data_IF_952893493976
#
_entry.id   IF_952893493976
#
_cell.length_a   1.000
_cell.length_b   1.000
_cell.length_c   1.000
_cell.angle_alpha   90.00
_cell.angle_beta   90.00
_cell.angle_gamma   90.00
#
_symmetry.space_group_name_H-M   'P 1'
#
loop_
_entity.id
_entity.type
_entity.pdbx_description
1 polymer ?
#
# COMPACT_ATOMS: atom_id res chain seq x y z
N UNK A 1 -11.47 28.34 -27.66
CA UNK A 1 -10.56 28.18 -27.51
C UNK A 1 -9.74 28.25 -25.82
N UNK A 2 -9.98 27.25 -24.74
CA UNK A 2 -9.69 27.18 -23.48
C UNK A 2 -9.36 26.10 -23.00
N UNK A 3 -7.78 25.66 -23.24
CA UNK A 3 -7.44 24.41 -23.03
C UNK A 3 -6.20 24.89 -21.92
N UNK A 4 -6.29 25.55 -21.18
CA UNK A 4 -4.67 26.28 -20.19
C UNK A 4 -5.44 26.12 -18.81
N UNK A 5 -6.55 25.65 -18.44
CA UNK A 5 -6.63 25.35 -16.44
C UNK A 5 -6.48 24.42 -15.91
N UNK A 6 -6.24 23.38 -16.66
CA UNK A 6 -6.68 21.92 -16.06
C UNK A 6 -4.89 21.17 -15.67
N UNK A 7 -4.38 21.95 -16.31
CA UNK A 7 -2.42 21.37 -16.07
C UNK A 7 -2.18 21.85 -14.63
N UNK A 8 -2.51 23.15 -14.65
CA UNK A 8 -2.36 23.57 -13.34
C UNK A 8 -2.72 22.93 -12.31
N UNK A 9 -4.37 22.36 -12.22
CA UNK A 9 -4.11 21.74 -11.49
C UNK A 9 -3.90 20.62 -10.57
N UNK A 10 -3.42 19.88 -12.05
CA UNK A 10 -2.88 18.35 -11.58
C UNK A 10 -1.82 18.65 -10.73
N UNK A 11 -0.85 19.44 -10.88
CA UNK A 11 1.07 20.19 -10.72
C UNK A 11 0.31 20.37 -9.18
N UNK A 12 -0.80 21.01 -8.60
CA UNK A 12 -0.57 21.80 -7.02
C UNK A 12 -0.99 20.45 -6.41
N UNK A 13 -2.31 19.61 -6.88
CA UNK A 13 -2.75 18.21 -6.26
C UNK A 13 -1.81 17.49 -5.81
N UNK A 14 -0.71 17.42 -6.57
CA UNK A 14 1.20 16.78 -6.36
C UNK A 14 1.68 17.14 -5.37
N UNK A 15 1.26 18.71 -4.93
CA UNK A 15 2.59 19.36 -4.38
C UNK A 15 2.17 19.67 -3.07
N UNK A 16 0.64 19.77 -2.44
CA UNK A 16 0.28 20.23 -1.78
C UNK A 16 0.08 19.14 -0.44
N UNK A 17 0.20 18.52 -0.14
CA UNK A 17 -0.37 17.34 1.09
C UNK A 17 1.13 17.04 1.93
N UNK A 18 1.67 17.97 3.05
CA UNK A 18 2.04 17.95 4.30
C UNK A 18 1.50 18.00 4.91
N UNK A 19 0.36 17.76 4.87
CA UNK A 19 -0.84 18.11 6.02
C UNK A 19 -1.09 16.73 6.77
N UNK A 20 -0.82 17.23 8.12
CA UNK A 20 -0.48 16.11 8.96
C UNK A 20 -2.58 16.20 8.81
N UNK A 21 -2.44 14.66 8.79
CA UNK A 21 -3.74 13.82 9.12
C UNK A 21 -4.64 13.85 10.85
N UNK A 22 -5.72 14.56 10.83
CA UNK A 22 -6.74 14.67 12.01
C UNK A 22 -7.70 13.76 11.55
N UNK A 23 -7.97 12.53 11.61
CA UNK A 23 -8.98 11.88 11.29
C UNK A 23 -9.73 11.05 12.61
N UNK A 24 -10.94 11.50 12.84
CA UNK A 24 -11.45 10.95 13.77
C UNK A 24 -11.83 9.43 14.06
N UNK A 25 -10.61 8.37 13.72
CA UNK A 25 -10.59 7.32 13.64
C UNK A 25 -9.56 6.58 14.50
N UNK A 26 -9.17 5.80 15.50
CA UNK A 26 -8.73 5.19 16.46
C UNK A 26 -7.87 4.85 15.81
N UNK A 27 -7.09 5.35 15.18
CA UNK A 27 -5.59 4.37 14.47
C UNK A 27 -4.75 4.10 15.27
N UNK A 28 -4.53 2.83 15.55
CA UNK A 28 -3.93 2.34 16.62
C UNK A 28 -2.21 2.14 15.75
N UNK A 29 -1.72 3.59 16.12
CA UNK A 29 -0.30 3.28 15.50
C UNK A 29 0.36 2.50 17.31
N UNK A 30 0.99 1.42 17.05
CA UNK A 30 1.97 1.23 18.65
C UNK A 30 2.66 1.65 18.55
N UNK A 31 3.49 1.96 19.78
CA UNK A 31 4.40 2.68 19.64
C UNK A 31 5.72 2.61 19.12
N UNK A 32 6.50 3.70 18.44
CA UNK A 32 7.84 4.14 18.67
C UNK A 32 8.53 3.04 19.78
N UNK A 33 9.37 2.36 19.18
CA UNK A 33 10.15 1.63 20.29
C UNK A 33 11.20 2.49 20.41
N UNK A 34 11.43 2.83 21.99
CA UNK A 34 12.57 3.76 22.38
C UNK A 34 14.02 3.22 22.21
N UNK A 35 14.46 4.08 21.46
CA UNK A 35 16.20 3.76 21.14
C UNK A 35 16.51 2.50 20.37
N UNK A 36 16.89 2.91 19.17
CA UNK A 36 17.68 2.16 17.85
C UNK A 36 18.41 0.54 18.69
N UNK A 37 17.33 0.07 18.84
CA UNK A 37 17.54 -1.89 18.55
C UNK A 37 18.18 -2.44 17.56
N UNK A 38 19.57 -2.25 17.47
CA UNK A 38 20.11 -2.39 16.58
C UNK A 38 19.83 -4.44 16.18
N UNK A 39 19.72 -4.42 14.72
CA UNK A 39 19.43 -6.05 14.24
C UNK A 39 20.68 -6.93 14.85
N UNK A 40 21.47 -6.66 16.05
CA UNK A 40 22.46 -7.69 16.43
C UNK A 40 22.07 -9.10 16.38
N UNK A 41 20.77 -9.70 16.61
CA UNK A 41 20.50 -10.76 17.27
C UNK A 41 19.28 -11.16 15.76
N UNK A 42 19.81 -10.82 14.89
CA UNK A 42 18.67 -11.50 13.39
C UNK A 42 20.08 -12.37 13.12
N UNK A 43 19.58 -13.48 12.26
CA UNK A 43 20.69 -13.89 10.97
C UNK A 43 20.34 -13.49 10.08
N UNK A 44 21.49 -13.20 8.93
CA UNK A 44 21.46 -12.98 7.94
C UNK A 44 20.31 -12.93 7.20
N UNK A 45 19.44 -14.19 6.88
CA UNK A 45 18.14 -14.63 6.15
C UNK A 45 17.12 -14.02 6.84
N UNK A 46 16.78 -13.67 8.18
CA UNK A 46 16.16 -13.35 8.45
C UNK A 46 16.34 -11.09 8.19
N UNK A 47 17.37 -10.89 8.54
CA UNK A 47 17.67 -9.08 7.80
C UNK A 47 17.33 -9.62 6.55
N UNK A 48 17.60 -10.18 6.12
CA UNK A 48 17.25 -10.14 4.31
C UNK A 48 15.80 -10.27 4.21
N UNK A 49 15.13 -10.84 5.01
CA UNK A 49 13.75 -11.09 5.00
C UNK A 49 12.61 -10.05 5.64
N UNK A 50 13.12 -8.80 6.02
CA UNK A 50 12.85 -7.79 6.62
C UNK A 50 13.22 -6.77 5.78
N UNK A 51 14.09 -6.62 4.93
CA UNK A 51 14.41 -5.85 3.85
C UNK A 51 13.78 -6.31 2.47
N UNK A 52 13.13 -7.06 2.29
CA UNK A 52 12.48 -7.67 0.88
C UNK A 52 11.09 -7.24 1.95
N UNK A 53 10.25 -7.43 2.88
CA UNK A 53 9.21 -7.20 3.13
C UNK A 53 8.88 -5.58 3.13
N UNK A 54 10.03 -4.79 3.41
CA UNK A 54 9.90 -2.97 3.78
C UNK A 54 10.19 -2.52 2.33
N UNK A 55 10.82 -3.14 1.61
CA UNK A 55 10.95 -3.18 -0.03
C UNK A 55 9.57 -2.76 -1.16
N UNK A 56 9.04 -4.56 -0.77
CA UNK A 56 7.66 -4.81 -1.69
C UNK A 56 6.64 -3.74 -0.73
N UNK A 57 6.39 -3.91 0.49
CA UNK A 57 5.44 -2.80 1.03
C UNK A 57 5.67 -1.36 0.39
N UNK A 58 6.55 -0.68 0.68
CA UNK A 58 6.49 0.62 -0.26
C UNK A 58 6.37 0.22 -1.43
N UNK A 59 6.88 -0.28 -2.51
CA UNK A 59 6.41 -0.31 -3.92
C UNK A 59 5.53 -0.69 -4.25
N UNK A 60 4.44 -1.81 -2.82
CA UNK A 60 2.99 -1.93 -2.98
C UNK A 60 2.24 0.00 -2.91
N UNK A 61 2.50 0.26 -1.75
CA UNK A 61 1.76 1.29 -0.98
C UNK A 61 1.34 2.40 -2.01
N UNK A 62 3.11 2.68 -2.63
CA UNK A 62 2.99 3.58 -3.75
C UNK A 62 2.66 3.46 -5.13
N UNK A 63 2.14 2.00 -5.61
CA UNK A 63 1.90 1.52 -6.55
C UNK A 63 0.00 1.99 -5.93
N UNK A 64 -0.57 1.34 -4.83
CA UNK A 64 -1.67 1.59 -4.42
C UNK A 64 -2.48 3.67 -4.60
N UNK A 65 -1.68 3.90 -3.68
CA UNK A 65 -1.69 5.88 -3.57
C UNK A 65 -1.65 6.18 -4.86
N UNK A 66 -1.04 5.64 -6.50
CA UNK A 66 -0.81 6.00 -7.46
C UNK A 66 -1.72 5.76 -8.53
N UNK A 67 -2.59 4.75 -8.03
CA UNK A 67 -3.60 4.38 -8.46
C UNK A 67 -5.35 4.70 -8.37
N UNK A 68 -5.35 5.07 -6.97
CA UNK A 68 -6.15 6.06 -6.67
C UNK A 68 -6.03 7.67 -6.42
N UNK A 69 -4.79 7.54 -7.03
CA UNK A 69 -4.79 9.35 -7.47
C UNK A 69 -5.42 9.38 -8.73
N UNK A 70 -5.30 8.65 -9.92
CA UNK A 70 -5.46 8.21 -10.75
C UNK A 70 -7.17 8.37 -11.37
N UNK A 71 -7.31 7.24 -10.13
CA UNK A 71 -9.01 7.49 -10.16
C UNK A 71 -9.43 8.96 -9.72
N UNK A 72 -9.39 8.99 -8.45
CA UNK A 72 -9.65 10.28 -8.29
C UNK A 72 -9.76 11.40 -9.26
N UNK A 73 -8.91 11.82 -10.00
CA UNK A 73 -8.67 12.32 -11.15
C UNK A 73 -9.81 12.09 -12.10
N UNK A 74 -9.57 10.72 -12.86
CA UNK A 74 -10.81 10.54 -13.59
C UNK A 74 -12.25 10.92 -13.21
N UNK A 75 -12.72 10.60 -12.12
CA UNK A 75 -13.90 10.24 -11.49
C UNK A 75 -14.45 11.46 -10.44
N UNK A 76 -13.20 12.55 -11.12
CA UNK A 76 -13.77 13.79 -10.65
C UNK A 76 -15.25 14.49 -10.48
N UNK A 77 -15.53 14.25 -11.55
CA UNK A 77 -17.02 14.75 -11.67
C UNK A 77 -18.13 13.37 -11.17
N UNK A 78 -18.08 12.43 -10.85
CA UNK A 78 -18.71 12.13 -9.90
C UNK A 78 -18.61 12.23 -8.38
N UNK A 79 -20.02 13.20 -8.09
CA UNK A 79 -20.55 13.23 -6.74
C UNK A 79 -20.61 12.40 -5.80
N UNK A 80 -20.67 10.73 -6.39
CA UNK A 80 -21.37 10.11 -4.80
C UNK A 80 -19.76 9.40 -4.94
N UNK A 81 -19.61 8.81 -6.12
CA UNK A 81 -18.29 7.93 -5.76
C UNK A 81 -16.62 8.57 -5.54
N UNK A 82 -16.30 10.22 -5.59
CA UNK A 82 -15.38 10.87 -5.52
C UNK A 82 -14.89 10.92 -3.73
N UNK A 83 -15.67 10.86 -3.29
CA UNK A 83 -15.62 11.24 -1.51
C UNK A 83 -14.76 9.80 -1.11
N UNK A 84 -15.84 8.76 -1.89
CA UNK A 84 -15.34 6.94 -1.30
C UNK A 84 -13.85 6.91 -1.91
N UNK A 85 -13.35 7.52 -3.02
CA UNK A 85 -12.24 7.08 -2.94
C UNK A 85 -11.47 7.87 -2.53
N UNK A 86 -11.52 9.30 -2.72
CA UNK A 86 -10.72 9.94 -1.60
C UNK A 86 -10.49 9.66 -0.41
N UNK A 87 -11.77 9.22 0.52
CA UNK A 87 -11.23 8.24 1.67
C UNK A 87 -10.23 7.57 1.62
N UNK A 88 -10.56 5.95 0.90
CA UNK A 88 -9.32 5.14 0.34
C UNK A 88 -7.81 5.64 0.55
N UNK A 89 -8.01 6.82 -0.77
CA UNK A 89 -6.56 7.21 -1.17
C UNK A 89 -5.92 7.95 0.20
N UNK A 90 -6.75 8.68 0.99
CA UNK A 90 -6.00 9.45 2.11
C UNK A 90 -5.36 8.10 2.93
N UNK A 91 -5.88 7.17 3.61
CA UNK A 91 -5.75 6.04 3.80
C UNK A 91 -4.34 4.92 3.41
N UNK A 92 -4.46 5.30 2.04
CA UNK A 92 -2.92 4.82 1.21
C UNK A 92 -1.85 5.95 1.27
N UNK A 93 -1.82 6.90 1.36
CA UNK A 93 -0.80 7.93 1.32
C UNK A 93 -0.42 7.64 3.04
N UNK A 94 -1.48 7.61 4.07
CA UNK A 94 -0.41 7.16 5.34
C UNK A 94 0.32 5.91 4.97
N UNK A 95 -0.32 4.87 4.36
CA UNK A 95 0.19 3.44 4.45
C UNK A 95 1.62 4.09 3.85
N UNK A 96 2.01 4.58 2.33
CA UNK A 96 3.10 4.67 1.80
C UNK A 96 4.45 5.79 2.79
N UNK A 97 3.30 6.86 3.42
CA UNK A 97 4.25 7.51 4.42
C UNK A 97 5.16 6.48 5.39
N UNK A 98 4.26 5.93 5.82
CA UNK A 98 4.94 4.71 7.00
C UNK A 98 5.86 3.69 6.35
N UNK A 99 5.76 3.40 5.40
CA UNK A 99 6.87 2.81 4.42
C UNK A 99 7.85 3.18 4.10
N UNK A 100 7.72 4.87 3.78
CA UNK A 100 8.90 5.09 3.31
C UNK A 100 9.71 5.34 4.30
N UNK A 101 9.28 5.59 5.25
CA UNK A 101 10.32 6.00 6.80
C UNK A 101 10.96 4.84 7.26
N UNK A 102 10.08 3.47 7.17
CA UNK A 102 10.53 2.09 7.65
C UNK A 102 11.87 2.02 6.83
N UNK A 103 11.45 2.19 5.37
CA UNK A 103 12.71 2.31 4.36
C UNK A 103 13.46 3.08 4.21
N UNK A 104 13.87 4.17 4.89
CA UNK A 104 14.63 5.04 5.23
C UNK A 104 15.47 4.41 6.67
N UNK A 105 14.66 4.23 7.64
CA UNK A 105 15.06 3.58 8.59
C UNK A 105 15.95 2.86 8.94
N UNK A 106 15.84 1.46 7.97
CA UNK A 106 15.98 0.49 7.76
C UNK A 106 17.29 0.33 6.82
N UNK A 107 17.51 1.50 5.71
CA UNK A 107 18.35 1.87 4.83
C UNK A 107 17.89 1.05 3.50
N UNK A 108 16.63 0.65 3.23
CA UNK A 108 16.09 -0.41 2.11
C UNK A 108 16.74 0.46 1.17
N UNK A 109 17.11 -0.34 0.10
CA UNK A 109 16.98 0.07 -1.29
C UNK A 109 15.81 -0.58 -1.72
N UNK A 110 14.75 0.97 -2.32
CA UNK A 110 13.90 1.05 -3.43
C UNK A 110 13.85 0.35 -4.68
N UNK A 111 12.77 -0.15 -5.07
CA UNK A 111 12.59 -1.37 -6.41
C UNK A 111 13.38 -0.17 -7.24
N UNK A 112 14.02 -1.01 -8.32
CA UNK A 112 14.30 -0.58 -9.37
C UNK A 112 13.68 0.00 -10.48
N UNK A 113 12.72 -0.67 -10.53
CA UNK A 113 11.51 -0.26 -11.38
C UNK A 113 10.55 0.75 -10.85
N UNK A 114 10.96 1.47 -9.66
CA UNK A 114 10.33 2.41 -9.24
C UNK A 114 9.54 3.74 -9.86
N UNK A 115 10.51 3.50 -10.85
CA UNK A 115 9.49 4.61 -12.08
C UNK A 115 8.85 4.33 -13.03
N UNK A 116 8.50 3.00 -13.35
CA UNK A 116 8.05 2.02 -14.18
C UNK A 116 6.50 2.08 -13.08
N UNK A 117 6.45 1.08 -11.75
CA UNK A 117 5.64 0.98 -11.15
C UNK A 117 4.79 2.83 -10.95
N UNK A 118 5.46 3.37 -10.49
CA UNK A 118 4.88 5.12 -10.87
C UNK A 118 3.76 5.27 -12.44
N UNK A 119 4.77 4.82 -13.43
CA UNK A 119 3.21 5.44 -14.53
C UNK A 119 2.45 4.52 -14.87
N UNK A 120 2.72 3.05 -14.01
CA UNK A 120 1.57 1.94 -14.80
C UNK A 120 0.63 1.88 -13.84
N UNK A 121 0.98 2.23 -12.36
CA UNK A 121 0.02 2.61 -11.44
C UNK A 121 -1.16 3.60 -11.66
N UNK A 122 -0.23 4.07 -11.82
CA UNK A 122 -1.45 5.63 -12.29
C UNK A 122 -1.98 5.69 -13.31
N UNK A 123 -1.42 5.14 -14.70
CA UNK A 123 -2.75 4.84 -15.91
C UNK A 123 -3.38 3.89 -15.52
N UNK A 124 -3.38 3.03 -15.05
CA UNK A 124 -3.92 1.68 -14.28
C UNK A 124 -5.46 2.55 -14.01
N UNK A 125 -5.49 2.78 -12.68
CA UNK A 125 -6.05 4.43 -11.65
C UNK A 125 -6.83 5.09 -13.06
N UNK A 126 -6.33 5.66 -13.53
CA UNK A 126 -6.93 6.78 -14.79
C UNK A 126 -7.46 6.20 -15.49
N UNK A 127 -7.42 5.14 -16.06
CA UNK A 127 -7.42 3.95 -17.31
C UNK A 127 -9.16 3.29 -16.85
N UNK A 128 -9.30 2.85 -15.29
CA UNK A 128 -10.12 2.38 -15.09
C UNK A 128 -11.28 3.11 -14.49
N UNK A 129 -10.71 4.34 -14.20
CA UNK A 129 -11.59 5.19 -13.41
C UNK A 129 -12.16 6.10 -14.71
N UNK A 130 -11.37 6.05 -15.89
CA UNK A 130 -11.93 6.76 -17.50
C UNK A 130 -12.78 5.82 -18.03
N UNK A 131 -13.08 4.70 -18.20
CA UNK A 131 -13.51 3.13 -18.55
C UNK A 131 -15.19 3.90 -17.70
N UNK A 132 -15.48 3.39 -16.34
CA UNK A 132 -16.48 3.97 -15.29
C UNK A 132 -16.29 3.72 -14.09
N UNK A 133 -17.08 3.98 -13.07
CA UNK A 133 -17.45 3.88 -11.56
C UNK A 133 -16.76 2.41 -11.30
N UNK A 134 -17.79 1.31 -12.00
CA UNK A 134 -17.80 -0.21 -11.80
C UNK A 134 -16.18 -0.62 -11.85
N UNK A 135 -15.51 -0.11 -13.35
CA UNK A 135 -14.24 -0.52 -13.49
C UNK A 135 -13.00 0.37 -12.58
N UNK A 136 -13.48 1.10 -12.13
CA UNK A 136 -12.55 1.70 -11.20
C UNK A 136 -12.74 0.28 -9.69
N UNK A 137 -13.62 0.72 -9.21
CA UNK A 137 -14.15 -0.17 -8.29
C UNK A 137 -13.72 -1.95 -8.36
N UNK A 138 -13.62 -2.03 -9.41
CA UNK A 138 -13.15 -3.75 -9.90
C UNK A 138 -11.62 -3.84 -9.78
N UNK A 139 -10.81 -2.91 -10.37
CA UNK A 139 -9.78 -2.51 -10.06
C UNK A 139 -8.99 -2.56 -8.57
N UNK A 140 -9.99 -1.57 -7.71
CA UNK A 140 -9.55 -1.56 -6.09
C UNK A 140 -9.81 -2.99 -5.51
N UNK A 141 -11.01 -3.76 -6.08
CA UNK A 141 -11.42 -5.30 -5.45
C UNK A 141 -10.10 -6.02 -5.97
N UNK A 142 -9.51 -5.72 -7.18
CA UNK A 142 -8.72 -7.03 -7.56
C UNK A 142 -6.99 -6.99 -6.54
N UNK A 143 -6.67 -5.66 -6.92
CA UNK A 143 -5.69 -4.96 -6.00
C UNK A 143 -5.79 -5.30 -4.82
N UNK A 144 -6.72 -4.64 -4.06
CA UNK A 144 -6.98 -4.96 -2.43
C UNK A 144 -6.82 -6.80 -2.04
N UNK A 145 -7.67 -7.20 -2.89
CA UNK A 145 -7.02 -9.18 -3.07
C UNK A 145 -5.77 -9.46 -3.21
N UNK A 146 -5.11 -8.86 -3.56
CA UNK A 146 -3.47 -9.18 -4.01
C UNK A 146 -2.63 -8.87 -2.20
N UNK A 147 -2.66 -7.62 -2.27
CA UNK A 147 -2.04 -6.69 -1.12
C UNK A 147 -2.56 -7.31 0.31
N UNK A 148 -3.71 -8.13 0.22
CA UNK A 148 -4.47 -8.54 1.54
C UNK A 148 -3.61 -9.61 1.96
N UNK A 149 -3.41 -10.62 0.68
CA UNK A 149 -3.17 -11.92 0.67
C UNK A 149 -1.83 -11.55 0.99
N UNK A 150 -1.14 -10.97 0.21
CA UNK A 150 0.58 -10.68 0.90
C UNK A 150 1.20 -10.32 2.22
N UNK A 151 0.00 -9.26 2.88
CA UNK A 151 0.06 -9.00 4.03
C UNK A 151 -0.23 -10.06 5.07
N UNK A 152 -1.04 -11.07 5.11
CA UNK A 152 -1.51 -11.97 5.45
C UNK A 152 -0.11 -13.13 5.38
N UNK A 153 0.34 -13.39 4.25
CA UNK A 153 1.47 -14.10 4.16
C UNK A 153 2.92 -13.84 5.02
N UNK A 154 2.99 -12.63 4.94
CA UNK A 154 4.41 -11.81 5.49
C UNK A 154 3.99 -11.60 7.18
N UNK A 155 2.89 -11.60 7.68
CA UNK A 155 2.18 -11.71 9.18
C UNK A 155 2.36 -13.49 9.35
N UNK A 156 2.13 -14.45 8.55
CA UNK A 156 2.51 -15.27 9.00
C UNK A 156 3.80 -16.35 9.22
N UNK A 157 4.70 -15.74 7.98
CA UNK A 157 6.41 -15.99 8.03
C UNK A 157 6.74 -15.05 9.02
N UNK A 158 6.40 -13.73 9.55
CA UNK A 158 7.02 -13.28 10.83
C UNK A 158 6.56 -13.78 12.51
N UNK A 159 5.50 -14.46 12.50
CA UNK A 159 4.77 -14.91 13.91
C UNK A 159 6.06 -16.18 13.51
N UNK A 160 6.03 -17.03 12.30
CA UNK A 160 6.39 -18.41 12.97
C UNK A 160 7.89 -18.34 13.21
N UNK A 161 8.81 -17.34 12.07
CA UNK A 161 10.32 -17.64 12.00
C UNK A 161 10.57 -16.41 12.52
N UNK A 162 10.32 -15.35 13.28
CA UNK A 162 10.73 -14.63 14.24
C UNK A 162 10.50 -14.90 15.63
N UNK A 163 9.46 -15.82 16.59
CA UNK A 163 9.41 -16.10 17.76
C UNK A 163 10.07 -16.19 18.60
N UNK A 164 11.75 -17.00 18.00
CA UNK A 164 12.45 -17.36 19.36
C UNK A 164 13.64 -16.57 18.93
N UNK A 165 13.29 -14.91 18.57
CA UNK A 165 14.27 -13.97 18.71
C UNK A 165 14.88 -13.83 20.33
N UNK A 166 16.28 -14.06 20.48
CA UNK A 166 16.39 -13.92 21.84
C UNK A 166 17.19 -12.41 21.77
N UNK A 167 17.27 -11.85 23.00
CA UNK A 167 17.63 -10.79 23.14
C UNK A 167 19.20 -10.61 23.36
N UNK A 168 19.87 -9.59 23.94
CA UNK A 168 21.40 -9.40 24.50
C UNK A 168 21.71 -10.62 25.61
N UNK A 169 20.44 -10.78 26.94
CA UNK A 169 20.28 -11.23 27.64
C UNK A 169 19.86 -12.97 27.90
N UNK A 170 19.64 -13.30 26.52
CA UNK A 170 19.65 -14.86 26.19
C UNK A 170 17.98 -14.80 26.59
N UNK A 171 17.36 -13.99 26.74
CA UNK A 171 15.71 -14.14 27.66
C UNK A 171 14.91 -13.81 25.79
N UNK A 172 14.22 -14.67 25.55
CA UNK A 172 12.99 -14.65 24.59
C UNK A 172 12.34 -13.76 24.47
N UNK A 173 13.16 -12.89 23.79
CA UNK A 173 11.74 -11.21 23.77
C UNK A 173 11.85 -10.99 22.07
N UNK A 174 10.61 -11.29 21.63
CA UNK A 174 10.23 -10.57 20.29
C UNK A 174 10.56 -9.25 20.38
N UNK A 175 11.46 -9.01 19.39
CA UNK A 175 12.17 -7.53 18.86
C UNK A 175 10.78 -6.59 18.67
N UNK A 176 11.12 -5.46 19.94
CA UNK A 176 9.57 -4.66 19.94
C UNK A 176 10.27 -4.13 18.53
N UNK A 177 10.84 -4.33 17.56
CA UNK A 177 10.74 -3.77 16.30
C UNK A 177 9.87 -4.75 15.40
N UNK A 178 10.30 -6.10 15.55
CA UNK A 178 9.60 -6.98 14.74
C UNK A 178 7.99 -6.82 15.27
N UNK A 179 7.56 -7.03 16.33
CA UNK A 179 6.20 -6.40 16.83
C UNK A 179 5.80 -5.17 16.19
N UNK A 180 5.99 -3.92 16.31
CA UNK A 180 6.19 -2.81 15.75
C UNK A 180 5.71 -3.34 14.35
N UNK A 181 6.60 -3.88 13.38
CA UNK A 181 6.22 -3.94 12.28
C UNK A 181 5.04 -4.61 12.01
N UNK A 182 4.34 -5.91 12.64
CA UNK A 182 4.20 -7.06 12.65
C UNK A 182 2.62 -6.41 13.06
N UNK A 183 2.72 -5.34 14.13
CA UNK A 183 1.41 -4.60 14.51
C UNK A 183 0.68 -3.32 13.26
N UNK A 184 2.02 -2.91 12.69
CA UNK A 184 1.84 -2.36 11.42
C UNK A 184 1.12 -3.09 10.37
N UNK A 185 1.75 -4.15 10.20
CA UNK A 185 1.40 -4.88 8.80
C UNK A 185 -0.32 -5.26 8.88
N UNK A 186 -0.79 -5.77 10.51
CA UNK A 186 -1.79 -6.26 10.57
C UNK A 186 -2.83 -5.27 10.26
N UNK A 187 -2.87 -3.48 11.04
CA UNK A 187 -3.19 -2.50 11.27
C UNK A 187 -3.95 -2.80 9.27
N UNK A 188 -2.58 -2.02 8.64
CA UNK A 188 -2.89 -1.47 7.43
C UNK A 188 -3.87 -3.34 6.70
N UNK A 189 -3.40 -4.31 6.68
CA UNK A 189 -4.10 -5.49 6.12
C UNK A 189 -5.67 -5.41 6.31
N UNK A 190 -5.77 -4.69 7.47
CA UNK A 190 -7.54 -4.78 7.74
C UNK A 190 -7.89 -3.42 7.06
N UNK A 191 -7.13 -2.73 7.07
CA UNK A 191 -7.90 -1.39 6.23
C UNK A 191 -8.07 -1.92 4.65
N UNK A 192 -6.78 -2.40 4.47
CA UNK A 192 -7.25 -3.32 2.69
C UNK A 192 -8.68 -4.59 2.59
N UNK A 193 -8.18 -4.39 3.71
CA UNK A 193 -9.63 -5.70 3.69
C UNK A 193 -11.35 -4.43 3.49
N UNK A 194 -11.42 -3.36 4.29
CA UNK A 194 -11.92 -2.68 3.92
C UNK A 194 -12.10 -1.71 2.89
N UNK A 195 -10.94 -1.59 1.85
CA UNK A 195 -11.15 -0.64 0.75
C UNK A 195 -11.68 -2.00 -0.22
N UNK A 196 -11.33 -3.36 -0.22
CA UNK A 196 -11.96 -4.63 -0.81
C UNK A 196 -13.54 -4.25 -0.32
N UNK A 197 -14.32 -4.54 0.80
CA UNK A 197 -15.29 -4.48 1.18
C UNK A 197 -16.17 -3.24 0.77
N UNK A 198 -15.39 -2.01 0.66
CA UNK A 198 -16.18 -0.75 -0.18
C UNK A 198 -16.35 -0.67 -1.53
N UNK A 199 -15.53 -1.59 -2.19
CA UNK A 199 -15.09 -1.60 -3.62
C UNK A 199 -16.28 -2.49 -3.94
N UNK A 200 -16.76 -3.75 -3.72
CA UNK A 200 -17.75 -4.66 -3.79
C UNK A 200 -19.08 -3.78 -3.41
N UNK A 201 -19.24 -2.72 -2.39
CA UNK A 201 -20.08 -2.60 -2.02
C UNK A 201 -20.65 -1.56 -2.78
N UNK A 202 -19.78 -0.77 -3.75
CA UNK A 202 -19.89 0.35 -4.51
C UNK A 202 -19.56 -0.42 -6.07
N UNK A 203 -19.80 -1.73 -6.30
CA UNK A 203 -20.73 -2.29 -7.80
C UNK A 203 -19.52 -2.55 -8.36
N UNK A 204 -18.26 -3.21 -7.46
CA UNK A 204 -17.48 -3.68 -8.64
C UNK A 204 -17.59 -4.78 -9.63
N UNK A 205 -18.20 -5.71 -8.94
CA UNK A 205 -19.34 -6.92 -9.89
C UNK A 205 -19.92 -6.68 -10.70
N UNK A 206 -20.11 -5.56 -11.04
CA UNK A 206 -20.93 -4.52 -12.11
C UNK A 206 -19.97 -4.12 -13.18
N UNK A 207 -18.94 -4.37 -13.17
CA UNK A 207 -18.09 -4.14 -13.75
C UNK A 207 -18.03 -4.65 -15.49
N UNK A 208 -17.77 -4.47 -16.57
CA UNK A 208 -17.41 -4.93 -17.56
C UNK A 208 -16.28 -5.10 -18.64
N UNK A 209 -15.79 -6.02 -19.19
CA UNK A 209 -15.72 -7.34 -18.89
C UNK A 209 -15.24 -7.89 -17.47
N UNK A 210 -15.99 -8.08 -16.10
CA UNK A 210 -15.46 -8.25 -15.09
C UNK A 210 -14.45 -9.28 -14.81
N UNK A 211 -14.57 -10.39 -15.07
CA UNK A 211 -13.88 -11.50 -14.66
C UNK A 211 -12.50 -11.43 -15.50
N UNK A 212 -12.12 -10.49 -16.84
CA UNK A 212 -11.22 -10.56 -17.45
C UNK A 212 -10.21 -9.40 -16.84
N UNK A 213 -11.10 -8.22 -16.63
CA UNK A 213 -10.77 -6.90 -15.71
C UNK A 213 -9.82 -7.53 -14.56
N UNK A 214 -10.57 -7.78 -13.67
CA UNK A 214 -10.27 -8.61 -11.95
C UNK A 214 -9.17 -9.27 -12.22
N UNK A 215 -8.86 -10.04 -12.99
CA UNK A 215 -7.89 -11.38 -13.24
C UNK A 215 -6.24 -10.87 -13.65
N UNK A 216 -6.50 -10.18 -14.77
CA UNK A 216 -5.54 -9.67 -15.70
C UNK A 216 -4.92 -8.47 -14.29
N UNK A 217 -5.25 -7.61 -13.88
CA UNK A 217 -4.93 -6.37 -12.50
C UNK A 217 -4.34 -7.62 -11.80
N UNK A 218 -5.38 -8.80 -11.38
CA UNK A 218 -4.26 -9.32 -9.86
C UNK A 218 -3.03 -10.49 -10.61
N UNK A 219 -2.95 -10.45 -12.20
CA UNK A 219 -1.64 -11.23 -12.79
C UNK A 219 -0.85 -10.10 -12.10
N UNK A 220 -1.08 -9.03 -13.00
CA UNK A 220 -0.52 -7.66 -13.04
C UNK A 220 0.54 -7.59 -11.59
N UNK A 221 -0.17 -7.35 -10.78
CA UNK A 221 0.20 -7.30 -9.07
C UNK A 221 0.57 -7.85 -9.00
N UNK A 222 0.43 -9.50 -8.55
CA UNK A 222 1.20 -10.51 -8.04
C UNK A 222 2.66 -10.24 -9.26
N UNK A 223 2.40 -10.30 -10.20
CA UNK A 223 4.33 -10.45 -11.28
C UNK A 223 4.74 -8.98 -10.16
N UNK A 224 4.09 -7.49 -10.23
CA UNK A 224 4.60 -6.73 -9.60
C UNK A 224 5.72 -7.09 -8.33
N UNK A 225 4.30 -7.78 -7.17
CA UNK A 225 4.95 -8.25 -6.05
C UNK A 225 6.88 -9.26 -6.47
N UNK A 226 5.97 -10.14 -7.11
CA UNK A 226 7.25 -10.98 -7.50
C UNK A 226 8.54 -10.38 -7.92
N UNK A 227 8.80 -9.29 -8.71
CA UNK A 227 10.01 -8.71 -9.17
C UNK A 227 10.26 -8.07 -8.04
N UNK A 228 9.62 -7.21 -7.37
CA UNK A 228 10.16 -6.36 -6.45
C UNK A 228 10.90 -7.28 -5.63
N UNK A 229 9.98 -8.21 -4.60
CA UNK A 229 10.82 -8.99 -4.13
C UNK A 229 12.64 -9.93 -4.19
N UNK A 230 12.96 -9.07 -5.75
CA UNK A 230 14.29 -9.72 -6.02
C UNK A 230 15.07 -8.51 -6.81
N UNK A 231 14.46 -7.11 -6.89
CA UNK A 231 15.37 -6.48 -7.32
C UNK A 231 14.87 -4.90 -6.55
#
# INVERSE_FOLDING_TARGET
>A
MRAGSNVKLCTKVLIRNQHTYQGSGVSYMPPKPENGATHSSLSPAQQAYLERVIRVDQAGELGADLIYAGQYLALSHNKKVKPIIKHMWEQEIHHRSTFNKLQSEHRVRPSILTPLWKAGAFGLGFATGFMNKEAAMACTEAVETVIGKHYNSQLRVLSNNFADLKDSNDKFSNSKEIEHLKGTIKVFRDQELEHLNTAIQNDSKNARPYWLLTETIKTVCKSAVFVAERI
#
